data_IF_182193654339
#
_entry.id   IF_182193654339
#
_cell.length_a   1.000
_cell.length_b   1.000
_cell.length_c   1.000
_cell.angle_alpha   90.00
_cell.angle_beta   90.00
_cell.angle_gamma   90.00
#
_symmetry.space_group_name_H-M   'P 1'
#
loop_
_entity.id
_entity.type
_entity.pdbx_description
1 polymer ?
#
# COMPACT_ATOMS: atom_id res chain seq x y z
N UNK A 1 -10.51 6.26 -13.53
CA UNK A 1 -8.97 6.21 -12.89
C UNK A 1 -9.66 5.39 -11.97
N UNK A 2 -10.63 5.19 -11.20
CA UNK A 2 -10.83 4.62 -9.59
C UNK A 2 -11.13 2.77 -10.10
N UNK A 3 -12.29 2.91 -11.05
CA UNK A 3 -12.52 1.49 -11.80
C UNK A 3 -11.58 1.12 -11.79
N UNK A 4 -10.37 1.26 -12.58
CA UNK A 4 -9.35 0.21 -13.38
C UNK A 4 -8.33 0.32 -11.82
N UNK A 5 -8.18 0.87 -11.25
CA UNK A 5 -7.47 0.79 -9.72
C UNK A 5 -8.19 -0.46 -8.75
N UNK A 6 -9.62 0.00 -8.94
CA UNK A 6 -10.07 -1.26 -8.20
C UNK A 6 -9.86 -2.51 -8.63
N UNK A 7 -10.02 -2.49 -10.51
CA UNK A 7 -9.39 -4.25 -11.15
C UNK A 7 -8.16 -4.42 -10.64
N UNK A 8 -7.67 -3.63 -10.21
CA UNK A 8 -5.85 -3.94 -9.59
C UNK A 8 -5.89 -4.38 -8.13
N UNK A 9 -7.02 -3.87 -7.18
CA UNK A 9 -6.97 -4.17 -5.87
C UNK A 9 -7.50 -5.55 -6.15
N UNK A 10 -8.36 -5.83 -6.59
CA UNK A 10 -9.16 -7.24 -7.31
C UNK A 10 -8.24 -8.45 -7.92
N UNK A 11 -7.58 -8.15 -7.86
CA UNK A 11 -6.31 -8.89 -8.62
C UNK A 11 -5.54 -9.38 -7.97
N UNK A 12 -5.63 -8.50 -6.62
CA UNK A 12 -4.23 -9.52 -5.29
C UNK A 12 -5.25 -10.76 -5.38
N UNK A 13 -6.65 -10.77 -5.38
CA UNK A 13 -7.52 -11.75 -4.76
C UNK A 13 -8.27 -12.01 -3.34
N UNK A 14 -8.78 -10.47 -3.50
CA UNK A 14 -10.04 -10.78 -2.21
C UNK A 14 -11.21 -11.71 -2.23
N UNK A 15 -11.63 -11.71 -1.36
CA UNK A 15 -12.84 -12.68 -1.14
C UNK A 15 -13.85 -11.92 -1.89
N UNK A 16 -15.14 -11.91 -2.62
CA UNK A 16 -15.85 -11.15 -2.87
C UNK A 16 -16.98 -10.80 -1.59
N UNK A 17 -17.45 -12.35 -0.93
CA UNK A 17 -18.20 -12.20 0.28
C UNK A 17 -17.86 -11.58 1.33
N UNK A 18 -16.23 -11.06 1.39
CA UNK A 18 -15.88 -10.62 2.75
C UNK A 18 -15.31 -9.62 2.27
N UNK A 19 -15.37 -8.91 0.94
CA UNK A 19 -14.73 -8.07 1.13
C UNK A 19 -15.96 -6.12 0.10
N UNK A 20 -15.60 -5.63 0.72
CA UNK A 20 -16.36 -4.18 -0.14
C UNK A 20 -15.50 -3.21 -0.19
N UNK A 21 -15.93 -2.60 -1.40
CA UNK A 21 -14.84 -1.48 -1.95
C UNK A 21 -15.84 -0.35 -2.63
N UNK A 22 -15.70 0.21 -2.12
CA UNK A 22 -16.28 1.87 -2.64
C UNK A 22 -15.17 2.77 -3.05
N UNK A 23 -16.32 3.88 -3.61
CA UNK A 23 -15.65 5.31 -3.72
C UNK A 23 -16.28 5.99 -3.37
N UNK A 24 -15.40 7.27 -2.62
CA UNK A 24 -16.14 8.26 -1.49
C UNK A 24 -17.22 8.63 -2.33
N UNK A 25 -17.51 9.51 -3.38
CA UNK A 25 -18.12 9.87 -4.46
C UNK A 25 -19.43 8.78 -4.57
N UNK A 26 -19.25 7.61 -4.48
CA UNK A 26 -20.05 6.79 -4.83
C UNK A 26 -21.30 6.49 -3.76
N UNK A 27 -20.31 6.07 -2.63
CA UNK A 27 -20.96 5.66 -1.42
C UNK A 27 -21.15 6.60 -0.12
N UNK A 28 -21.30 7.98 -0.13
CA UNK A 28 -21.19 9.04 0.79
C UNK A 28 -22.78 9.38 1.09
N UNK A 29 -23.37 8.06 1.50
CA UNK A 29 -24.60 7.52 2.43
C UNK A 29 -25.13 8.59 3.31
N UNK A 30 -26.04 8.56 4.43
CA UNK A 30 -26.32 9.32 5.29
C UNK A 30 -25.01 8.84 6.80
N UNK A 31 -25.65 7.91 6.90
CA UNK A 31 -24.75 7.19 8.01
C UNK A 31 -23.73 7.41 7.77
N UNK A 32 -22.81 7.56 6.60
CA UNK A 32 -21.30 7.67 6.42
C UNK A 32 -20.61 9.05 6.57
N UNK A 33 -21.54 10.01 6.04
CA UNK A 33 -21.47 11.65 5.92
C UNK A 33 -21.88 12.03 7.27
N UNK A 34 -23.07 11.37 7.99
CA UNK A 34 -22.78 11.65 9.54
C UNK A 34 -21.98 11.64 10.64
N UNK A 35 -21.00 10.36 10.29
CA UNK A 35 -19.76 10.58 10.68
C UNK A 35 -18.82 11.08 10.43
N UNK A 36 -18.63 11.64 9.56
CA UNK A 36 -17.83 12.87 8.79
C UNK A 36 -18.00 13.72 9.24
N UNK A 37 -19.01 14.51 9.36
CA UNK A 37 -19.99 15.80 10.11
C UNK A 37 -19.12 15.39 11.69
N UNK A 38 -19.33 14.16 12.60
CA UNK A 38 -19.22 13.94 13.55
C UNK A 38 -17.78 14.61 14.04
N UNK A 39 -16.82 14.07 13.34
CA UNK A 39 -15.31 13.87 13.20
C UNK A 39 -14.90 15.74 13.06
N UNK A 40 -15.80 16.44 11.80
CA UNK A 40 -15.43 17.83 11.68
C UNK A 40 -15.87 18.53 12.88
N UNK A 41 -16.78 18.34 13.66
CA UNK A 41 -17.16 18.64 14.89
C UNK A 41 -15.84 18.78 16.12
N UNK A 42 -14.96 17.67 16.17
CA UNK A 42 -14.40 17.06 16.85
C UNK A 42 -12.59 17.61 16.54
N UNK A 43 -12.78 18.11 15.28
CA UNK A 43 -11.58 18.46 14.99
C UNK A 43 -11.29 20.37 14.71
N UNK A 44 -10.26 20.47 15.48
CA UNK A 44 -9.84 22.35 14.98
C UNK A 44 -9.17 22.06 14.24
N UNK A 45 -9.47 23.87 12.91
CA UNK A 45 -8.47 24.30 12.55
C UNK A 45 -7.10 24.18 12.74
N UNK A 46 -6.80 24.29 13.65
CA UNK A 46 -5.35 24.52 14.77
C UNK A 46 -5.37 23.10 14.66
N UNK A 47 -5.69 21.86 15.29
CA UNK A 47 -4.97 20.74 14.68
C UNK A 47 -4.98 20.03 13.39
N UNK A 48 -5.77 20.20 12.64
CA UNK A 48 -6.13 19.60 11.27
C UNK A 48 -4.35 20.71 10.67
N UNK A 49 -4.16 21.79 10.84
CA UNK A 49 -2.92 22.43 10.07
C UNK A 49 -1.65 21.61 10.99
N UNK A 50 -1.73 21.55 12.65
CA UNK A 50 -0.60 20.83 12.98
C UNK A 50 -0.44 20.07 12.36
N UNK A 51 -1.41 18.92 12.30
CA UNK A 51 -1.26 17.55 11.82
C UNK A 51 -0.40 16.97 10.35
N UNK A 52 -1.52 17.98 9.29
CA UNK A 52 -1.17 17.84 7.78
C UNK A 52 -0.47 18.92 7.25
N UNK A 53 -0.33 20.40 7.95
CA UNK A 53 0.76 21.19 7.39
C UNK A 53 -0.28 22.12 6.07
N UNK A 54 -2.05 22.24 7.01
CA UNK A 54 -3.02 22.81 5.85
C UNK A 54 -2.15 24.27 6.10
N UNK A 55 -2.46 25.32 4.78
CA UNK A 55 -2.20 26.95 4.76
C UNK A 55 -3.57 27.23 4.78
N UNK A 56 -3.39 29.08 4.94
CA UNK A 56 -4.65 29.86 5.08
C UNK A 56 -5.37 29.81 2.80
N UNK A 57 -4.14 29.49 2.24
CA UNK A 57 -4.39 29.91 0.71
C UNK A 57 -4.72 28.20 0.44
N UNK A 58 -4.59 26.80 1.19
CA UNK A 58 -5.44 25.64 0.77
C UNK A 58 -7.02 25.44 0.73
N UNK A 59 -7.43 24.75 -0.52
CA UNK A 59 -8.83 24.80 -0.46
C UNK A 59 -9.45 24.18 1.16
N UNK A 60 -11.01 24.35 1.13
CA UNK A 60 -11.59 23.63 2.04
C UNK A 60 -11.93 22.38 1.90
N UNK A 61 -11.98 21.99 0.61
CA UNK A 61 -12.05 20.32 0.48
C UNK A 61 -10.62 19.85 1.50
N UNK A 62 -9.86 20.21 0.62
CA UNK A 62 -8.15 19.56 1.07
C UNK A 62 -8.54 19.40 2.51
N UNK A 63 -8.53 20.76 3.20
CA UNK A 63 -9.10 20.88 4.88
C UNK A 63 -9.87 19.88 5.65
N UNK A 64 -10.99 19.77 4.88
CA UNK A 64 -12.05 18.71 5.31
C UNK A 64 -11.58 17.34 4.97
N UNK A 65 -10.80 16.91 4.04
CA UNK A 65 -10.93 15.46 3.50
C UNK A 65 -10.02 14.79 4.91
N UNK A 66 -9.67 14.97 5.89
CA UNK A 66 -9.56 13.75 6.65
C UNK A 66 -10.22 13.43 7.47
N UNK A 67 -11.08 14.22 7.58
CA UNK A 67 -12.60 12.94 7.81
C UNK A 67 -12.84 12.05 7.44
N UNK A 68 -12.59 12.21 5.67
CA UNK A 68 -13.49 11.30 4.84
C UNK A 68 -12.90 10.04 5.17
N UNK A 69 -11.62 10.05 5.33
CA UNK A 69 -10.36 8.63 5.34
C UNK A 69 -10.53 8.15 6.85
N UNK A 70 -11.16 9.26 7.55
CA UNK A 70 -11.14 8.90 9.09
C UNK A 70 -12.83 7.88 9.45
N UNK A 71 -13.77 8.57 8.86
CA UNK A 71 -14.85 7.66 8.56
C UNK A 71 -14.89 6.12 8.57
N UNK A 72 -14.53 5.51 7.74
CA UNK A 72 -14.08 4.30 7.29
C UNK A 72 -13.73 3.65 8.65
N UNK A 73 -13.13 4.08 9.37
CA UNK A 73 -12.04 3.45 11.02
C UNK A 73 -13.66 3.71 12.07
N UNK A 74 -14.79 3.78 11.89
CA UNK A 74 -16.26 3.66 12.41
C UNK A 74 -17.23 2.34 11.49
N UNK A 75 -17.23 1.41 12.24
CA UNK A 75 -18.57 0.68 11.91
C UNK A 75 -19.59 0.81 11.54
N UNK A 76 -20.02 2.21 12.26
CA UNK A 76 -21.41 2.53 12.08
C UNK A 76 -21.80 3.64 10.98
N UNK A 77 -20.22 3.75 10.05
CA UNK A 77 -19.97 4.21 8.55
C UNK A 77 -20.46 2.88 7.66
N UNK A 78 -20.73 1.62 8.03
CA UNK A 78 -21.34 0.66 6.92
C UNK A 78 -22.30 0.08 7.80
N UNK A 79 -24.04 0.36 7.89
CA UNK A 79 -24.63 -0.33 8.74
C UNK A 79 -25.50 -1.80 7.49
N UNK A 80 -24.95 -1.55 6.26
CA UNK A 80 -25.20 -2.73 5.88
C UNK A 80 -24.28 -3.93 6.18
N UNK A 81 -23.15 -3.72 6.51
CA UNK A 81 -22.16 -4.92 7.29
C UNK A 81 -22.26 -5.04 8.59
N UNK A 82 -22.24 -3.81 9.34
CA UNK A 82 -22.12 -3.97 11.02
C UNK A 82 -24.12 -3.87 11.40
N UNK A 83 -24.74 -3.71 10.89
CA UNK A 83 -25.84 -3.33 11.60
C UNK A 83 -25.80 -1.91 12.16
N UNK A 84 -26.42 -1.80 13.47
CA UNK A 84 -26.37 -0.69 14.31
C UNK A 84 -25.51 -0.84 15.24
N UNK A 85 -24.07 -1.61 15.02
CA UNK A 85 -22.96 -1.95 16.26
C UNK A 85 -22.05 -1.09 15.90
N UNK A 86 -21.64 -0.40 17.23
CA UNK A 86 -20.55 0.73 17.11
C UNK A 86 -19.14 0.41 18.06
N UNK A 87 -19.77 -1.01 18.08
CA UNK A 87 -18.10 -1.41 19.09
C UNK A 87 -17.11 -2.12 18.36
N UNK A 88 -17.15 -2.55 17.12
CA UNK A 88 -16.47 -3.42 16.71
C UNK A 88 -15.14 -2.92 15.93
N UNK A 89 -14.29 -3.27 16.60
CA UNK A 89 -12.39 -2.63 16.52
C UNK A 89 -12.49 -2.81 14.58
N UNK A 90 -11.73 -1.85 14.48
CA UNK A 90 -11.04 -1.78 13.08
C UNK A 90 -9.49 -1.67 13.24
N UNK A 91 -9.08 -2.61 12.06
CA UNK A 91 -7.43 -2.42 11.88
C UNK A 91 -7.21 -2.32 10.83
N UNK A 92 -6.22 -1.55 10.90
CA UNK A 92 -5.81 -0.59 9.13
C UNK A 92 -4.28 -1.33 9.03
N UNK A 93 -4.03 -1.42 7.78
CA UNK A 93 -2.89 -1.67 7.77
C UNK A 93 -2.82 -0.84 6.36
N UNK A 94 -1.79 -0.32 6.58
CA UNK A 94 -1.00 1.14 5.78
C UNK A 94 0.41 1.21 6.29
N UNK A 95 0.69 1.77 4.69
CA UNK A 95 2.15 2.66 5.08
C UNK A 95 2.54 3.71 6.55
N UNK A 96 3.69 3.91 6.31
CA UNK A 96 3.52 5.11 7.68
C UNK A 96 3.22 6.54 7.43
N UNK A 97 3.53 6.36 6.10
CA UNK A 97 2.93 8.39 5.67
C UNK A 97 1.31 8.20 6.13
N UNK A 98 0.68 7.34 6.08
CA UNK A 98 -0.87 7.81 6.38
C UNK A 98 -1.31 7.59 7.79
N UNK A 99 -0.17 7.34 8.78
CA UNK A 99 -0.18 7.65 10.35
C UNK A 99 -0.82 9.11 10.64
N UNK A 100 -0.68 10.26 10.08
CA UNK A 100 -1.24 11.49 10.40
C UNK A 100 -2.71 11.19 10.65
N UNK A 101 -3.65 10.58 9.71
CA UNK A 101 -4.87 10.35 9.60
C UNK A 101 -5.81 9.40 10.24
N UNK A 102 -5.17 8.62 11.16
CA UNK A 102 -5.31 7.65 11.86
C UNK A 102 -5.06 7.66 13.17
N UNK A 103 -4.10 8.77 13.73
CA UNK A 103 -3.51 9.40 14.83
C UNK A 103 -4.52 10.22 15.30
N UNK A 104 -4.90 11.35 13.99
CA UNK A 104 -6.26 12.29 14.48
C UNK A 104 -7.55 11.25 15.10
N UNK A 105 -7.58 10.05 13.86
CA UNK A 105 -9.08 9.00 14.09
C UNK A 105 -8.95 8.56 15.81
N UNK A 106 -7.66 8.37 16.44
CA UNK A 106 -8.12 7.81 17.53
C UNK A 106 -7.85 8.78 18.45
N UNK A 107 -7.85 10.24 18.51
CA UNK A 107 -8.05 11.42 19.54
C UNK A 107 -9.53 11.46 19.67
N UNK A 108 -10.26 11.16 18.14
CA UNK A 108 -11.67 11.52 17.56
C UNK A 108 -12.36 10.58 18.87
N UNK A 109 -12.08 8.82 18.07
CA UNK A 109 -13.07 7.85 18.53
C UNK A 109 -13.26 7.68 20.03
N UNK A 110 -13.25 8.15 21.00
CA UNK A 110 -13.18 8.20 22.69
C UNK A 110 -14.12 9.09 22.43
N UNK A 111 -13.91 10.54 21.88
CA UNK A 111 -15.34 11.34 21.82
C UNK A 111 -16.80 11.06 21.37
N UNK A 112 -16.96 10.39 20.07
CA UNK A 112 -17.33 9.77 19.09
C UNK A 112 -18.37 8.36 20.23
N UNK A 113 -17.77 8.31 21.36
CA UNK A 113 -18.01 6.66 21.87
C UNK A 113 -17.79 5.75 21.24
N UNK A 114 -16.66 5.40 20.23
CA UNK A 114 -16.15 4.21 19.26
C UNK A 114 -14.97 3.90 19.62
N UNK A 115 -14.09 2.50 19.54
CA UNK A 115 -13.40 2.05 19.61
C UNK A 115 -11.83 2.75 19.04
N UNK A 116 -10.92 2.71 19.61
CA UNK A 116 -9.66 3.64 18.47
C UNK A 116 -9.44 2.26 17.76
N UNK A 117 -9.18 2.87 16.09
CA UNK A 117 -8.64 2.01 15.11
C UNK A 117 -7.41 1.45 15.64
N UNK A 118 -6.80 -0.20 15.55
CA UNK A 118 -5.66 -0.39 15.56
C UNK A 118 -4.84 0.01 14.32
N UNK A 119 -3.37 -0.11 14.52
CA UNK A 119 -2.68 -0.26 12.68
C UNK A 119 -1.59 -1.07 13.19
N UNK A 120 -1.34 -1.19 11.82
CA UNK A 120 -0.16 -1.85 11.33
C UNK A 120 0.39 -1.30 10.61
N UNK A 121 1.66 -0.85 10.75
CA UNK A 121 2.59 -0.21 9.65
C UNK A 121 3.70 -1.00 8.88
N UNK A 122 3.28 -1.00 7.38
CA UNK A 122 4.56 -1.19 6.43
C UNK A 122 5.49 -0.55 6.54
N UNK A 123 6.88 -0.57 6.45
CA UNK A 123 7.54 0.06 5.82
C UNK A 123 7.22 0.43 4.47
N UNK A 124 8.58 1.74 3.50
CA UNK A 124 8.13 1.83 1.91
C UNK A 124 9.12 1.13 1.17
N UNK A 125 8.04 0.71 0.54
CA UNK A 125 9.05 -0.19 -1.34
C UNK A 125 9.82 1.01 -1.96
N UNK A 126 11.29 0.59 -1.52
CA UNK A 126 12.20 1.45 -2.09
C UNK A 126 11.67 1.73 -3.67
N UNK A 127 12.41 3.23 -4.08
CA UNK A 127 12.18 3.30 -5.46
C UNK A 127 13.55 2.48 -5.73
N UNK A 128 13.17 2.65 -7.60
CA UNK A 128 14.72 1.53 -8.23
C UNK A 128 16.15 2.58 -8.33
N UNK A 129 16.05 3.81 -8.01
CA UNK A 129 17.13 4.89 -7.66
C UNK A 129 17.96 4.54 -6.14
N UNK A 130 17.30 4.22 -5.37
CA UNK A 130 18.05 3.91 -4.12
C UNK A 130 17.14 4.10 -2.75
N UNK A 131 17.52 3.68 -1.68
CA UNK A 131 16.40 3.39 -0.53
C UNK A 131 15.68 4.71 -0.02
N UNK A 132 16.18 5.55 -0.26
CA UNK A 132 16.05 6.85 0.51
C UNK A 132 15.00 7.11 -0.47
N UNK A 133 14.22 7.07 -0.98
CA UNK A 133 13.02 7.68 -2.09
C UNK A 133 12.24 6.34 -2.02
N UNK A 134 11.21 7.28 -1.65
CA UNK A 134 9.93 6.16 -1.80
C UNK A 134 9.13 5.91 -3.14
N UNK A 135 9.39 4.82 -3.78
CA UNK A 135 8.54 4.37 -5.50
C UNK A 135 7.25 5.46 -5.75
N UNK A 136 7.58 6.18 -6.55
CA UNK A 136 6.87 7.06 -7.07
C UNK A 136 5.97 6.56 -8.16
N UNK A 137 4.60 6.78 -8.77
CA UNK A 137 4.39 6.35 -10.07
C UNK A 137 4.23 7.89 -11.33
N UNK A 138 4.84 9.03 -10.48
CA UNK A 138 4.78 10.30 -11.22
C UNK A 138 6.85 10.37 -11.80
N UNK A 139 7.65 9.52 -11.67
CA UNK A 139 8.75 9.14 -11.67
C UNK A 139 8.88 7.52 -12.83
N UNK A 140 8.62 7.46 -14.14
CA UNK A 140 8.62 5.95 -14.92
C UNK A 140 9.63 5.20 -14.46
N UNK A 141 11.01 5.89 -14.24
CA UNK A 141 12.00 4.97 -14.01
C UNK A 141 12.63 4.89 -12.69
N UNK A 142 11.47 5.20 -11.61
CA UNK A 142 11.96 5.04 -10.27
C UNK A 142 10.66 3.82 -9.99
N UNK A 143 10.17 3.55 -10.78
CA UNK A 143 9.13 2.22 -10.08
C UNK A 143 8.90 1.34 -11.17
N UNK A 144 8.56 -0.10 -10.85
CA UNK A 144 8.01 -1.49 -11.53
C UNK A 144 6.08 -0.95 -11.49
N UNK A 145 5.53 -0.57 -12.88
CA UNK A 145 4.06 -0.55 -12.76
C UNK A 145 3.80 -2.35 -12.89
N UNK A 146 2.72 -2.75 -12.37
CA UNK A 146 1.47 -3.46 -12.53
C UNK A 146 1.64 -3.89 -14.56
N UNK A 147 1.53 -3.23 -15.11
CA UNK A 147 1.15 -3.22 -16.42
C UNK A 147 2.83 -3.45 -17.27
N UNK A 148 3.69 -3.38 -16.56
CA UNK A 148 5.01 -3.63 -17.22
C UNK A 148 5.31 -5.02 -17.92
N UNK A 149 5.43 -4.90 -18.80
CA UNK A 149 5.95 -6.30 -19.61
C UNK A 149 7.51 -6.61 -18.76
N UNK A 150 7.58 -8.14 -19.26
CA UNK A 150 8.86 -8.77 -18.40
C UNK A 150 10.06 -8.50 -19.25
N UNK A 151 10.12 -7.87 -20.19
CA UNK A 151 11.07 -7.26 -20.92
C UNK A 151 11.85 -5.54 -20.15
N UNK A 152 10.51 -4.97 -20.29
CA UNK A 152 9.97 -3.92 -18.87
C UNK A 152 10.83 -4.05 -17.77
N UNK A 153 10.26 -4.87 -17.14
CA UNK A 153 10.69 -5.33 -15.56
C UNK A 153 12.33 -5.63 -15.85
N UNK A 154 13.01 -6.08 -17.10
CA UNK A 154 14.23 -6.63 -16.82
C UNK A 154 15.28 -5.42 -17.53
N UNK A 155 14.58 -4.53 -17.99
CA UNK A 155 15.12 -3.84 -18.15
C UNK A 155 15.46 -2.36 -17.29
N UNK A 156 14.23 -2.17 -16.57
CA UNK A 156 14.06 -1.38 -15.10
C UNK A 156 14.89 -1.74 -13.87
N UNK A 157 15.01 -3.08 -14.10
CA UNK A 157 16.12 -3.72 -12.74
C UNK A 157 17.57 -3.80 -13.39
N UNK A 158 17.78 -4.00 -14.45
CA UNK A 158 19.21 -3.81 -14.57
C UNK A 158 19.73 -2.28 -14.94
N UNK A 159 19.35 -1.65 -15.21
CA UNK A 159 19.38 0.09 -15.85
C UNK A 159 19.63 0.86 -14.24
N UNK A 160 18.05 0.80 -13.84
CA UNK A 160 18.00 1.48 -12.97
C UNK A 160 17.89 1.56 -11.29
N UNK A 161 17.77 -0.29 -11.38
CA UNK A 161 17.97 -0.54 -9.72
C UNK A 161 19.36 -0.24 -9.00
N UNK A 162 19.59 0.68 -7.86
CA UNK A 162 21.03 1.21 -7.70
C UNK A 162 21.45 -0.73 -6.84
N UNK A 163 22.49 -0.48 -7.12
CA UNK A 163 23.51 -1.92 -7.19
C UNK A 163 24.21 -1.33 -5.55
N UNK A 164 24.42 -2.45 -4.15
CA UNK A 164 25.15 -2.41 -3.30
C UNK A 164 26.68 -3.13 -3.30
N UNK A 165 26.57 -3.66 -4.43
CA UNK A 165 27.58 -4.27 -4.98
C UNK A 165 29.23 -3.27 -5.54
N UNK A 166 30.44 -3.89 -5.50
CA UNK A 166 31.31 -2.97 -6.18
C UNK A 166 31.68 -2.78 -7.36
N UNK A 167 32.12 -1.63 -7.86
CA UNK A 167 32.23 -1.33 -9.57
C UNK A 167 33.16 -2.62 -10.12
N UNK A 168 33.75 -3.12 -9.82
CA UNK A 168 34.85 -4.07 -10.47
C UNK A 168 34.15 -5.73 -9.79
N UNK A 169 34.71 -6.84 -10.62
CA UNK A 169 34.69 -8.07 -10.37
C UNK A 169 35.17 -8.83 -9.00
N UNK A 170 36.80 -7.94 -9.45
CA UNK A 170 37.52 -8.52 -8.17
C UNK A 170 37.59 -7.65 -6.57
N UNK A 171 37.50 -6.46 -6.83
CA UNK A 171 36.37 -5.62 -5.87
C UNK A 171 35.56 -6.73 -4.87
N UNK A 172 34.42 -6.86 -5.79
CA UNK A 172 32.98 -7.21 -5.51
C UNK A 172 33.51 -8.82 -4.91
N UNK A 173 34.29 -9.56 -5.02
CA UNK A 173 34.94 -10.81 -4.75
C UNK A 173 35.69 -10.65 -3.63
N UNK A 174 36.28 -9.52 -3.32
CA UNK A 174 37.55 -9.62 -2.20
C UNK A 174 36.09 -8.64 -1.06
N UNK A 175 35.56 -7.74 -1.21
CA UNK A 175 34.67 -7.14 -0.23
C UNK A 175 32.77 -7.00 -0.13
N UNK A 176 32.57 -7.95 -1.13
CA UNK A 176 31.10 -8.30 -1.08
C UNK A 176 30.12 -6.94 -1.61
N UNK A 177 29.30 -7.68 -1.41
CA UNK A 177 28.31 -6.62 -1.69
C UNK A 177 27.30 -5.84 -0.39
N UNK A 178 26.62 -4.63 -0.11
CA UNK A 178 25.89 -4.23 1.12
C UNK A 178 24.31 -4.57 0.55
N UNK A 179 23.43 -5.57 1.46
CA UNK A 179 22.28 -5.97 0.92
C UNK A 179 21.58 -4.83 1.74
N UNK A 180 21.64 -3.89 2.57
CA UNK A 180 21.13 -2.99 3.20
C UNK A 180 20.65 -2.18 2.45
N UNK A 181 21.95 -1.67 1.31
CA UNK A 181 21.32 -0.75 0.22
C UNK A 181 21.13 -1.32 -1.49
N UNK A 182 21.10 -2.18 -1.32
CA UNK A 182 20.73 -3.45 -2.79
C UNK A 182 19.78 -3.37 -3.21
N UNK A 183 18.74 -2.63 -4.05
CA UNK A 183 17.44 -2.60 -4.26
C UNK A 183 17.15 -3.86 -4.88
N UNK A 184 17.74 -4.53 -5.58
CA UNK A 184 17.40 -5.67 -5.97
C UNK A 184 17.12 -7.17 -4.73
N UNK A 185 17.93 -6.63 -4.15
CA UNK A 185 18.09 -7.63 -2.37
C UNK A 185 16.68 -7.19 -1.70
N UNK A 186 16.62 -5.73 -1.81
CA UNK A 186 15.60 -5.35 -0.86
C UNK A 186 13.95 -5.74 -1.68
N UNK A 187 14.06 -5.86 -3.21
CA UNK A 187 12.77 -6.29 -3.82
C UNK A 187 12.65 -7.72 -3.88
N UNK A 188 13.30 -8.69 -3.29
CA UNK A 188 13.39 -9.91 -2.79
C UNK A 188 13.14 -10.12 -1.74
N UNK A 189 13.11 -9.55 -0.76
CA UNK A 189 12.59 -9.18 1.06
C UNK A 189 11.20 -9.00 0.66
N UNK A 190 10.94 -8.78 -0.41
CA UNK A 190 9.32 -8.25 -0.32
C UNK A 190 8.41 -9.73 -1.15
N UNK A 191 8.72 -10.04 -1.91
CA UNK A 191 8.16 -10.58 -2.81
C UNK A 191 8.77 -12.37 -3.10
N UNK A 192 9.85 -12.58 -2.31
CA UNK A 192 9.92 -14.19 -2.19
C UNK A 192 10.15 -14.57 -0.73
N UNK A 193 9.09 -15.70 -0.86
CA UNK A 193 8.32 -16.24 -0.32
C UNK A 193 9.18 -17.24 1.27
N UNK A 194 10.21 -18.10 0.42
CA UNK A 194 11.06 -18.66 0.49
C UNK A 194 12.64 -18.15 1.40
N UNK A 195 12.14 -17.87 3.18
CA UNK A 195 12.84 -17.14 4.40
C UNK A 195 14.71 -18.09 3.66
N UNK A 196 14.96 -19.75 3.79
CA UNK A 196 16.09 -19.84 3.42
C UNK A 196 16.87 -19.40 2.27
N UNK A 197 15.77 -19.58 1.32
CA UNK A 197 16.47 -19.12 0.32
C UNK A 197 17.04 -17.59 0.21
N UNK A 198 16.06 -16.51 0.77
CA UNK A 198 16.40 -15.23 1.23
C UNK A 198 17.77 -14.87 1.69
N UNK A 199 18.31 -15.70 3.02
CA UNK A 199 18.88 -15.83 3.92
C UNK A 199 20.45 -16.60 3.14
N UNK A 200 19.90 -16.97 2.01
CA UNK A 200 21.07 -17.74 1.52
C UNK A 200 21.63 -16.67 0.33
N UNK A 201 21.06 -16.31 -0.29
CA UNK A 201 21.32 -14.97 -1.11
C UNK A 201 21.83 -13.67 -0.38
N UNK A 202 21.20 -13.56 1.15
CA UNK A 202 22.17 -12.54 1.82
C UNK A 202 23.49 -12.83 2.12
N UNK A 203 23.92 -13.90 2.58
CA UNK A 203 25.22 -14.65 2.88
C UNK A 203 26.11 -14.46 1.46
N UNK A 204 25.66 -14.89 0.16
CA UNK A 204 26.30 -15.62 -0.97
C UNK A 204 27.00 -13.97 -1.35
N UNK A 205 25.87 -12.43 -1.55
CA UNK A 205 25.63 -11.58 -1.97
C UNK A 205 27.23 -10.71 -1.09
N UNK A 206 26.78 -10.59 0.52
CA UNK A 206 27.32 -10.30 1.06
C UNK A 206 29.11 -10.82 1.66
N UNK A 207 29.22 -12.16 0.91
CA UNK A 207 31.03 -12.71 0.86
C UNK A 207 31.42 -12.45 -0.39
N UNK A 208 30.27 -11.86 -1.47
CA UNK A 208 31.18 -11.27 -2.67
C UNK A 208 30.43 -12.89 -3.79
N UNK A 209 30.25 -14.26 -3.10
CA UNK A 209 30.19 -15.47 -3.75
C UNK A 209 29.32 -15.22 -5.08
N UNK A 210 28.12 -14.12 -4.83
CA UNK A 210 27.16 -13.65 -5.76
C UNK A 210 27.34 -12.42 -6.49
N UNK A 211 27.42 -12.46 -7.59
CA UNK A 211 27.22 -11.30 -8.32
C UNK A 211 26.63 -10.17 -8.32
N UNK A 212 26.45 -9.01 -8.47
CA UNK A 212 25.33 -8.30 -8.82
C UNK A 212 24.50 -8.70 -10.05
N UNK A 213 25.04 -8.97 -11.07
CA UNK A 213 24.22 -9.32 -12.13
C UNK A 213 23.38 -10.78 -11.86
N UNK A 214 23.89 -11.50 -10.63
CA UNK A 214 23.11 -12.53 -10.52
C UNK A 214 21.97 -12.05 -9.60
N UNK A 215 22.60 -11.50 -8.52
CA UNK A 215 20.98 -10.95 -8.00
C UNK A 215 19.85 -10.40 -8.92
N UNK A 216 20.46 -9.69 -9.42
CA UNK A 216 19.41 -8.73 -10.42
C UNK A 216 18.84 -9.77 -11.63
N UNK A 217 19.09 -10.42 -11.68
CA UNK A 217 18.50 -12.09 -12.51
C UNK A 217 17.61 -12.61 -11.62
N UNK A 218 17.62 -12.89 -10.07
CA UNK A 218 16.55 -13.59 -9.13
C UNK A 218 15.92 -12.75 -8.95
N UNK A 219 15.88 -11.39 -8.58
CA UNK A 219 14.95 -10.34 -8.21
C UNK A 219 14.00 -10.00 -10.12
N UNK A 220 14.70 -10.07 -11.33
CA UNK A 220 13.77 -10.17 -12.25
C UNK A 220 13.29 -11.22 -12.31
N UNK A 221 12.97 -12.66 -12.45
CA UNK A 221 12.39 -13.76 -11.91
C UNK A 221 11.85 -13.28 -10.94
N UNK A 222 11.68 -13.30 -10.05
CA UNK A 222 10.69 -12.87 -8.63
C UNK A 222 9.39 -11.89 -9.09
N UNK A 223 9.60 -11.08 -9.64
CA UNK A 223 9.02 -9.64 -9.98
C UNK A 223 7.98 -9.95 -11.02
N UNK A 224 8.72 -10.04 -12.40
CA UNK A 224 8.04 -11.43 -12.92
C UNK A 224 6.80 -11.80 -13.18
N UNK A 225 7.45 -13.19 -11.87
CA UNK A 225 6.27 -13.59 -11.39
C UNK A 225 5.10 -12.91 -10.85
N UNK A 226 5.71 -12.49 -9.64
CA UNK A 226 4.36 -11.59 -9.01
C UNK A 226 3.27 -10.77 -9.75
N UNK A 227 4.47 -10.02 -10.81
CA UNK A 227 3.78 -9.20 -11.81
C UNK A 227 2.76 -10.14 -12.92
N UNK A 228 3.34 -10.87 -12.99
CA UNK A 228 2.61 -11.71 -14.46
C UNK A 228 1.32 -12.45 -13.54
N UNK A 229 1.48 -12.99 -12.68
CA UNK A 229 0.25 -13.70 -12.03
C UNK A 229 -0.80 -12.62 -11.49
N UNK A 230 -0.52 -11.21 -10.97
CA UNK A 230 -1.28 -10.19 -10.88
C UNK A 230 -1.98 -9.43 -12.30
N UNK A 231 -1.36 -9.76 -13.22
CA UNK A 231 -1.68 -9.34 -14.48
C UNK A 231 -2.40 -10.56 -15.43
N UNK A 232 -2.32 -11.95 -14.81
CA UNK A 232 -3.54 -12.77 -15.32
C UNK A 232 -4.44 -12.75 -14.64
N UNK A 233 -4.57 -12.67 -13.44
CA UNK A 233 -6.22 -12.46 -12.31
C UNK A 233 -6.29 -11.14 -12.54
N UNK A 234 -5.93 -10.11 -13.19
CA UNK A 234 -5.94 -8.91 -13.64
C UNK A 234 -7.32 -9.31 -15.03
N UNK A 235 -7.03 -10.11 -16.05
CA UNK A 235 -7.59 -10.38 -17.29
C UNK A 235 -9.26 -10.91 -17.07
N UNK A 236 -9.62 -11.71 -15.54
CA UNK A 236 -10.21 -12.27 -15.30
C UNK A 236 -11.41 -11.22 -14.84
N UNK A 237 -10.99 -10.17 -13.99
CA UNK A 237 -11.83 -8.33 -13.71
C UNK A 237 -12.02 -7.95 -14.35
N UNK A 238 -13.77 -8.02 -14.67
CA UNK A 238 -14.49 -7.51 -15.68
C UNK A 238 -15.90 -6.39 -14.81
N UNK A 239 -16.34 -5.68 -15.33
CA UNK A 239 -17.65 -4.58 -14.82
C UNK A 239 -18.22 -5.48 -14.23
N UNK A 240 -18.93 -7.02 -13.85
CA UNK A 240 -19.89 -7.38 -13.45
C UNK A 240 -18.71 -7.55 -11.62
N UNK A 241 -17.55 -8.49 -11.92
CA UNK A 241 -17.05 -8.77 -11.26
C UNK A 241 -16.56 -7.19 -9.64
N UNK A 242 -16.64 -6.08 -10.58
CA UNK A 242 -16.38 -5.04 -10.07
C UNK A 242 -17.64 -4.39 -9.47
N UNK A 243 -18.45 -4.82 -9.93
CA UNK A 243 -19.65 -4.55 -9.52
C UNK A 243 -19.71 -5.30 -7.85
N UNK A 244 -19.70 -6.73 -8.19
CA UNK A 244 -19.75 -7.34 -7.01
C UNK A 244 -19.33 -7.03 -5.85
N UNK A 245 -17.69 -6.11 -6.25
CA UNK A 245 -17.00 -5.79 -4.73
C UNK A 245 -17.96 -4.40 -4.15
N UNK A 246 -18.39 -3.30 -5.36
CA UNK A 246 -18.74 -2.09 -5.12
C UNK A 246 -20.38 -2.24 -5.01
N UNK A 247 -21.10 -3.49 -4.54
CA UNK A 247 -22.51 -3.40 -4.46
C UNK A 247 -22.66 -3.18 -2.72
N UNK A 248 -23.28 -2.49 -2.35
CA UNK A 248 -23.58 -2.29 -0.91
C UNK A 248 -24.57 -3.14 -0.45
N UNK A 249 -24.00 -4.32 0.71
CA UNK A 249 -24.63 -5.53 0.65
C UNK A 249 -24.37 -6.11 2.15
N UNK A 250 -25.20 -7.27 2.55
CA UNK A 250 -24.45 -7.62 3.84
C UNK A 250 -23.25 -8.65 3.16
N UNK A 251 -21.82 -8.83 4.27
CA UNK A 251 -21.20 -9.36 3.89
C UNK A 251 -21.52 -10.77 4.84
N UNK A 252 -20.25 -12.21 4.41
CA UNK A 252 -20.53 -13.14 5.04
C UNK A 252 -20.52 -13.37 6.57
N UNK A 253 -20.15 -12.47 6.74
CA UNK A 253 -20.28 -12.55 8.08
C UNK A 253 -21.60 -11.80 8.82
N UNK A 254 -22.25 -12.40 10.48
CA UNK A 254 -23.06 -11.63 11.25
C UNK A 254 -22.66 -11.47 12.45
N UNK A 255 -22.91 -10.14 12.80
CA UNK A 255 -22.52 -9.59 14.07
C UNK A 255 -23.98 -9.41 15.23
#
# INVERSE_FOLDING_TARGET
MAVENMKDIISVGFDPEKTFIFQDFEYMCPPFYENIVKIWKCVTGNQARAIFGFVGEDSMGKAAFPAVEAAPCLASSFPHIFGNKTDIACLIPCAIDQDPYFRMCRDVAPKLKAPKPALIYSTFLPALQGAQTKMAASDENSCIYLSDTPKQIKNKINKYAFSGGQQTVEEHREKGGNCDVDISYQFLRYFMEDDQRLEDIRKDYTSGKMLTGELKALAIEEISRVVGEMQERRKGVNDETVKQFTTVRPLKYTF
#
